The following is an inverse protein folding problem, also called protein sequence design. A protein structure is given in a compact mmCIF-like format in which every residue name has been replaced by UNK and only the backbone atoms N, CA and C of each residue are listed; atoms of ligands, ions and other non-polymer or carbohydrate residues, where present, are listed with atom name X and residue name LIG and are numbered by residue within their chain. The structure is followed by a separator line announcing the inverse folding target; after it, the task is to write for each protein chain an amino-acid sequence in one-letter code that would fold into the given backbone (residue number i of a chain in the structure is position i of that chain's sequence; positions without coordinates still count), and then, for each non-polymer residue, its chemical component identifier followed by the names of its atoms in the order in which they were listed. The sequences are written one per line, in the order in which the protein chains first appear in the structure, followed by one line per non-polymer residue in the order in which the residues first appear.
data_IF_018646306232
#
_entry.id   IF_018646306232
#
_cell.length_a   1.000
_cell.length_b   1.000
_cell.length_c   1.000
_cell.angle_alpha   90.00
_cell.angle_beta   90.00
_cell.angle_gamma   90.00
#
_symmetry.space_group_name_H-M   'P 1'
#
loop_
_entity.id
_entity.type
_entity.pdbx_description
1 polymer ?
#
# COMPACT_ATOMS: atom_id res chain seq x y z
N UNK A 1 -2.51 -7.15 15.29
CA UNK A 1 -1.62 -6.04 14.21
C UNK A 1 -1.97 -4.76 14.08
N UNK A 2 -1.05 -4.09 14.73
CA UNK A 2 -1.67 -2.64 14.16
C UNK A 2 -1.00 -2.16 13.47
N UNK A 3 -1.25 -2.12 12.22
CA UNK A 3 -0.95 -1.55 10.80
C UNK A 3 -2.18 -0.57 10.25
N UNK A 4 -1.22 0.34 9.99
CA UNK A 4 -2.18 1.34 9.76
C UNK A 4 -2.08 1.81 8.30
N UNK A 5 -3.20 1.45 7.08
CA UNK A 5 -3.08 1.49 5.72
C UNK A 5 -3.02 2.79 5.03
N UNK A 6 -2.24 3.64 4.45
CA UNK A 6 -2.29 5.29 3.80
C UNK A 6 -2.66 4.99 2.56
N UNK A 7 -2.18 4.26 1.76
CA UNK A 7 -2.53 3.86 0.70
C UNK A 7 -1.76 2.96 -0.50
N UNK A 8 -2.22 2.67 -1.63
CA UNK A 8 -1.58 1.61 -2.12
C UNK A 8 -1.88 1.36 -3.79
N UNK A 9 -1.32 0.48 -4.27
CA UNK A 9 -1.65 0.04 -5.97
C UNK A 9 -1.85 -1.44 -5.73
N UNK A 10 -2.70 -1.79 -6.68
CA UNK A 10 -3.00 -3.05 -7.11
C UNK A 10 -2.44 -3.62 -7.90
N UNK A 11 -2.06 -4.90 -8.29
CA UNK A 11 -1.14 -5.56 -9.84
C UNK A 11 -1.94 -6.52 -9.80
N UNK A 12 -2.16 -6.83 -11.20
CA UNK A 12 -2.57 -8.00 -11.66
C UNK A 12 -1.90 -8.92 -12.57
N UNK A 13 -1.00 -9.99 -12.38
CA UNK A 13 -0.15 -10.82 -13.83
C UNK A 13 -0.75 -11.79 -13.79
N UNK A 14 -0.96 -12.19 -14.61
CA UNK A 14 -1.21 -13.80 -15.31
C UNK A 14 -0.45 -14.46 -16.67
N UNK A 15 -0.14 -15.70 -16.96
CA UNK A 15 0.21 -16.48 -17.80
C UNK A 15 -1.00 -17.17 -18.69
N UNK A 16 -1.21 -18.10 -19.27
CA UNK A 16 -2.14 -18.90 -19.99
C UNK A 16 -2.47 -19.91 -18.96
N UNK A 17 -2.09 -20.28 -17.48
CA UNK A 17 -1.81 -21.25 -16.89
C UNK A 17 -2.00 -20.46 -14.94
N UNK A 18 -1.58 -19.54 -15.26
CA UNK A 18 -1.34 -19.09 -13.62
C UNK A 18 -1.93 -17.38 -13.77
N UNK A 19 -1.97 -16.71 -12.31
CA UNK A 19 -2.16 -15.56 -12.07
C UNK A 19 -1.59 -15.23 -11.14
N UNK A 20 -1.28 -13.86 -10.72
CA UNK A 20 -0.98 -13.28 -9.31
C UNK A 20 -1.56 -12.43 -9.11
N UNK A 21 -2.35 -11.78 -8.22
CA UNK A 21 -2.46 -10.57 -7.56
C UNK A 21 -1.39 -10.18 -6.63
N UNK A 22 -1.12 -8.81 -6.39
CA UNK A 22 0.05 -7.80 -5.73
C UNK A 22 -0.88 -7.14 -5.26
N UNK A 23 -1.00 -6.39 -3.80
CA UNK A 23 -1.11 -5.72 -2.89
C UNK A 23 0.31 -4.76 -2.64
N UNK A 24 0.76 -3.83 -2.90
CA UNK A 24 1.10 -2.97 -2.47
C UNK A 24 0.90 -1.98 -1.85
N UNK A 25 1.68 -1.93 -0.98
CA UNK A 25 0.66 -0.75 0.20
C UNK A 25 1.72 0.07 0.78
N UNK A 26 1.12 1.43 1.23
CA UNK A 26 1.64 2.18 2.08
C UNK A 26 1.64 2.26 3.59
N UNK A 27 2.61 2.09 4.28
CA UNK A 27 1.39 1.99 5.65
C UNK A 27 2.47 2.28 6.83
N UNK A 28 1.69 2.28 7.85
CA UNK A 28 2.39 3.11 8.95
C UNK A 28 2.26 1.55 9.69
N UNK A 29 3.52 1.24 10.59
CA UNK A 29 3.53 0.06 11.40
C UNK A 29 4.27 0.56 12.79
N UNK A 30 3.67 0.74 14.02
CA UNK A 30 5.00 1.49 14.83
C UNK A 30 5.90 0.09 15.41
N UNK A 31 5.54 -0.89 15.10
CA UNK A 31 6.13 -1.79 16.07
C UNK A 31 7.31 -2.01 15.11
N UNK A 32 7.90 -1.65 13.73
CA UNK A 32 8.91 -1.60 12.52
C UNK A 32 9.71 0.03 12.56
N UNK A 33 9.38 0.89 13.51
CA UNK A 33 9.41 2.45 13.22
C UNK A 33 9.03 2.96 12.28
N UNK A 34 7.50 2.80 12.20
CA UNK A 34 6.60 3.72 11.16
C UNK A 34 6.69 3.46 9.62
N UNK A 35 6.99 4.22 8.79
CA UNK A 35 6.64 3.89 7.43
C UNK A 35 7.39 3.00 6.95
N UNK A 36 6.26 2.35 5.65
CA UNK A 36 7.17 1.22 5.03
C UNK A 36 5.75 0.43 3.62
N UNK A 37 6.65 0.21 2.83
CA UNK A 37 5.90 -0.45 1.93
C UNK A 37 6.05 -1.87 2.25
N UNK A 38 4.48 -2.29 2.19
CA UNK A 38 4.11 -3.83 2.46
C UNK A 38 3.70 -4.17 1.60
N UNK A 39 4.28 -5.73 0.61
CA UNK A 39 3.45 -6.30 -0.14
C UNK A 39 2.84 -7.68 0.15
N UNK A 40 1.99 -8.01 -0.19
CA UNK A 40 1.07 -8.95 0.03
C UNK A 40 0.45 -9.51 -1.56
N UNK A 41 0.83 -11.11 -1.61
CA UNK A 41 0.77 -11.47 -2.82
C UNK A 41 -0.10 -12.69 -2.78
N UNK A 42 -1.08 -13.24 -3.81
CA UNK A 42 -1.62 -14.28 -3.74
C UNK A 42 -1.73 -14.44 -5.54
N UNK A 43 -2.10 -16.24 -5.62
CA UNK A 43 -2.36 -16.41 -6.42
C UNK A 43 -1.35 -17.82 -6.99
N UNK A 44 -1.52 -18.58 -7.67
CA UNK A 44 -1.07 -19.82 -8.19
C UNK A 44 0.60 -19.72 -8.69
N UNK A 45 0.65 -18.59 -9.51
CA UNK A 45 1.85 -18.07 -9.84
C UNK A 45 2.92 -17.02 -8.50
N UNK A 46 2.63 -17.53 -7.11
CA UNK A 46 3.40 -16.05 -6.24
C UNK A 46 4.63 -17.53 -5.84
N UNK A 47 5.81 -17.06 -5.69
CA UNK A 47 7.08 -17.82 -5.48
C UNK A 47 7.18 -17.36 -4.07
N UNK A 48 7.30 -18.63 -3.00
CA UNK A 48 7.24 -18.26 -1.58
C UNK A 48 5.68 -18.29 -1.36
N UNK A 49 5.44 -17.67 0.10
CA UNK A 49 4.21 -17.96 0.66
C UNK A 49 3.23 -16.91 0.57
N UNK A 50 1.65 -17.27 0.35
CA UNK A 50 0.68 -15.99 0.19
C UNK A 50 0.37 -15.50 1.46
N UNK A 51 -0.58 -13.86 0.72
CA UNK A 51 -0.40 -12.91 1.77
C UNK A 51 0.87 -12.17 2.44
N UNK A 52 0.90 -11.59 3.47
CA UNK A 52 2.00 -11.32 3.44
C UNK A 52 3.06 -11.91 4.60
N UNK A 53 4.54 -12.09 4.18
CA UNK A 53 5.32 -12.44 5.07
C UNK A 53 6.63 -11.25 5.36
N UNK A 54 7.54 -11.70 6.19
CA UNK A 54 8.70 -10.80 6.97
C UNK A 54 9.38 -10.21 5.63
N UNK A 55 9.87 -10.81 4.98
CA UNK A 55 10.32 -10.93 3.69
C UNK A 55 10.01 -9.81 2.32
N UNK A 56 8.61 -9.35 3.18
CA UNK A 56 7.75 -8.26 2.04
C UNK A 56 7.44 -6.82 2.49
N UNK A 57 8.61 -6.55 3.57
CA UNK A 57 8.54 -5.09 4.16
C UNK A 57 9.96 -4.57 3.63
N UNK A 58 9.74 -3.20 3.27
CA UNK A 58 10.33 -2.60 2.59
C UNK A 58 10.71 -0.92 2.92
N UNK A 59 11.70 -0.61 3.21
CA UNK A 59 11.94 1.09 3.88
C UNK A 59 11.95 2.28 2.64
N UNK A 60 11.23 2.22 2.31
CA UNK A 60 11.28 3.31 0.92
C UNK A 60 10.79 4.66 2.05
N UNK A 61 10.44 4.65 2.19
CA UNK A 61 10.44 6.16 3.66
C UNK A 61 10.93 5.67 4.58
N UNK A 62 11.97 7.02 5.12
CA UNK A 62 13.13 7.01 6.38
C UNK A 62 12.56 8.57 7.16
N UNK A 63 11.97 8.35 8.22
CA UNK A 63 11.93 9.29 8.87
C UNK A 63 13.22 9.46 9.96
N UNK A 64 13.88 10.58 10.39
CA UNK A 64 14.93 10.61 11.67
C UNK A 64 13.74 11.21 12.75
N UNK A 65 13.87 10.76 14.03
CA UNK A 65 12.85 11.31 14.77
C UNK A 65 13.73 11.22 15.86
N UNK A 66 14.05 12.68 16.95
CA UNK A 66 13.79 13.30 18.32
C UNK A 66 12.89 13.25 19.08
N UNK A 67 13.11 12.36 20.38
CA UNK A 67 11.84 12.11 21.62
C UNK A 67 12.86 13.57 22.19
N UNK A 68 12.94 14.61 22.25
CA UNK A 68 13.14 15.41 23.45
C UNK A 68 13.47 15.52 24.48
N UNK A 69 13.02 14.72 25.24
CA UNK A 69 12.32 14.44 26.34
C UNK A 69 11.78 12.85 26.59
N UNK A 70 11.81 11.98 27.49
CA UNK A 70 11.42 10.52 27.52
C UNK A 70 9.77 10.86 27.86
N UNK A 71 9.25 12.23 28.50
CA UNK A 71 7.58 12.33 28.50
C UNK A 71 6.99 12.84 27.71
N UNK A 72 7.70 12.91 26.16
CA UNK A 72 7.15 13.68 24.77
C UNK A 72 6.30 12.55 24.40
N UNK A 73 4.83 12.89 24.26
CA UNK A 73 3.65 12.33 23.65
C UNK A 73 4.12 11.85 22.33
N UNK A 74 4.45 12.49 21.80
CA UNK A 74 5.45 11.94 20.21
C UNK A 74 6.38 12.80 19.77
N UNK A 75 6.87 12.20 18.89
CA UNK A 75 8.44 12.37 18.21
C UNK A 75 8.47 13.72 17.59
N UNK A 76 9.58 14.30 17.62
CA UNK A 76 9.69 15.99 16.73
C UNK A 76 10.52 14.62 15.08
N UNK A 77 9.59 15.18 14.09
CA UNK A 77 10.26 14.42 12.45
C UNK A 77 11.36 15.64 12.72
N UNK A 78 12.58 15.12 12.36
CA UNK A 78 13.99 15.94 11.89
C UNK A 78 14.14 16.08 10.83
N UNK A 79 14.13 15.05 9.71
CA UNK A 79 14.33 14.76 8.05
C UNK A 79 13.14 13.08 8.01
N UNK A 80 13.46 13.65 6.05
CA UNK A 80 12.46 13.13 5.58
C UNK A 80 13.44 12.05 4.38
N UNK A 81 13.45 10.91 3.97
CA UNK A 81 13.96 10.73 3.25
C UNK A 81 13.28 9.95 2.34
N UNK A 82 13.31 9.27 0.92
CA UNK A 82 12.42 8.91 0.19
C UNK A 82 13.27 8.49 -0.87
N UNK A 83 13.56 7.17 -0.90
CA UNK A 83 14.54 6.64 -1.58
C UNK A 83 16.02 6.66 -1.42
N UNK A 84 16.43 7.48 -0.11
CA UNK A 84 17.38 8.35 -0.04
C UNK A 84 17.51 9.93 -0.75
N UNK A 85 16.58 10.07 -1.13
CA UNK A 85 15.84 11.66 -1.15
C UNK A 85 15.56 12.54 0.09
N UNK A 86 15.94 13.14 0.26
CA UNK A 86 15.74 14.36 1.27
C UNK A 86 14.47 14.99 0.68
N UNK A 87 13.13 14.93 1.91
CA UNK A 87 12.21 15.47 1.39
C UNK A 87 12.35 16.60 2.44
N UNK A 88 11.72 18.06 1.52
CA UNK A 88 11.93 19.50 2.61
C UNK A 88 10.28 19.01 3.72
N UNK A 89 10.72 19.11 4.71
CA UNK A 89 9.21 18.90 6.15
C UNK A 89 8.09 20.22 5.60
N UNK A 90 8.43 21.40 5.17
CA UNK A 90 7.78 22.47 4.35
C UNK A 90 7.00 22.28 3.69
N UNK A 91 7.37 21.08 2.64
CA UNK A 91 7.20 20.93 1.17
C UNK A 91 6.00 19.25 1.95
N UNK A 92 5.38 19.53 2.85
CA UNK A 92 4.76 17.94 2.98
C UNK A 92 3.27 18.47 3.47
N UNK A 93 2.47 18.37 3.03
CA UNK A 93 0.98 18.77 3.20
C UNK A 93 0.27 18.28 4.44
N UNK A 94 0.02 19.44 5.11
CA UNK A 94 -0.46 19.22 6.34
C UNK A 94 -1.83 18.66 5.52
N UNK A 95 -2.25 17.43 6.69
CA UNK A 95 -3.53 16.92 6.41
C UNK A 95 -4.54 16.72 7.74
N UNK A 96 -5.56 17.13 7.91
CA UNK A 96 -6.46 17.21 9.24
C UNK A 96 -6.16 16.26 10.05
N UNK A 97 -5.59 16.73 11.27
CA UNK A 97 -5.68 15.59 12.30
C UNK A 97 -6.73 14.63 12.70
N UNK A 98 -6.64 13.08 12.55
CA UNK A 98 -8.04 12.50 12.70
C UNK A 98 -7.51 12.51 14.04
N UNK A 99 -8.25 11.91 15.25
CA UNK A 99 -8.23 11.91 16.20
C UNK A 99 -8.17 10.33 16.68
N UNK A 100 -8.42 9.38 15.47
CA UNK A 100 -8.21 8.08 15.79
C UNK A 100 -6.66 7.87 15.31
N UNK A 101 -5.93 8.53 14.51
CA UNK A 101 -4.19 8.22 14.45
C UNK A 101 -3.62 9.30 15.14
N UNK A 102 -3.27 8.69 17.05
CA UNK A 102 -2.50 9.40 17.75
C UNK A 102 -0.90 9.57 17.70
N UNK A 103 -0.35 9.41 16.38
CA UNK A 103 0.74 9.42 15.82
C UNK A 103 0.88 10.25 14.50
N UNK A 104 1.76 11.27 14.77
CA UNK A 104 2.11 12.76 13.99
C UNK A 104 2.44 11.45 12.69
N UNK A 105 3.56 10.93 13.09
CA UNK A 105 3.89 9.97 11.73
C UNK A 105 3.38 9.74 10.61
N UNK A 106 1.72 9.49 11.25
CA UNK A 106 0.81 8.66 10.40
C UNK A 106 0.33 9.98 9.46
N UNK A 107 0.30 11.02 10.14
CA UNK A 107 -0.56 12.19 9.20
C UNK A 107 0.75 12.52 8.46
N UNK A 108 2.10 12.94 8.80
CA UNK A 108 2.86 13.34 7.83
C UNK A 108 3.21 12.29 6.43
N UNK A 109 3.39 10.83 6.94
CA UNK A 109 3.09 9.80 5.95
C UNK A 109 2.22 10.01 4.99
N UNK A 110 1.04 10.34 5.55
CA UNK A 110 -0.32 10.47 4.46
C UNK A 110 -0.14 11.70 3.85
N UNK A 111 0.44 12.49 4.27
CA UNK A 111 0.65 13.73 3.45
C UNK A 111 1.58 13.84 2.14
N UNK A 112 2.86 12.86 2.55
CA UNK A 112 3.72 12.52 1.31
C UNK A 112 2.95 11.78 0.19
N UNK A 113 2.05 10.70 0.90
CA UNK A 113 1.27 9.87 -0.06
C UNK A 113 0.72 10.91 -1.09
N UNK A 114 -0.22 12.02 -1.20
CA UNK A 114 -0.76 12.70 -1.94
C UNK A 114 0.38 13.26 -2.92
N UNK A 115 1.52 13.46 -2.85
CA UNK A 115 2.91 13.80 -4.10
C UNK A 115 3.81 12.87 -4.33
N UNK A 116 4.07 11.62 -3.17
CA UNK A 116 5.30 10.80 -3.96
C UNK A 116 5.21 9.33 -3.78
N UNK A 117 3.88 9.36 -4.22
CA UNK A 117 3.18 7.73 -3.80
C UNK A 117 3.78 6.56 -4.84
N UNK A 118 4.20 6.99 -5.46
CA UNK A 118 4.90 6.14 -6.66
C UNK A 118 6.18 5.67 -5.55
N UNK A 119 7.37 6.76 -5.37
CA UNK A 119 8.42 6.37 -4.65
C UNK A 119 8.13 5.63 -3.73
N UNK A 120 7.30 5.72 -2.36
CA UNK A 120 7.10 5.25 -1.37
C UNK A 120 6.55 3.52 -1.75
N UNK A 121 5.64 3.25 -2.41
CA UNK A 121 5.80 2.07 -2.79
C UNK A 121 6.69 0.89 -2.86
N UNK A 122 7.07 0.03 -3.06
CA UNK A 122 7.82 -1.21 -3.52
C UNK A 122 7.92 -1.24 -5.15
N UNK A 123 9.43 -1.05 -5.59
CA UNK A 123 9.47 -1.14 -6.74
C UNK A 123 9.69 -2.51 -7.06
N UNK A 124 9.19 -2.01 -8.47
CA UNK A 124 9.48 -3.40 -9.48
C UNK A 124 10.73 -4.67 -9.02
N UNK A 125 11.47 -4.02 -8.81
CA UNK A 125 13.11 -5.15 -8.79
C UNK A 125 12.32 -5.59 -7.35
N UNK A 126 11.99 -4.76 -6.13
CA UNK A 126 11.73 -5.53 -5.03
C UNK A 126 10.32 -6.46 -4.83
N UNK A 127 9.56 -6.78 -5.69
CA UNK A 127 7.73 -7.45 -5.68
C UNK A 127 7.97 -8.43 -6.69
N UNK A 128 8.66 -8.19 -7.54
CA UNK A 128 9.18 -8.87 -9.09
C UNK A 128 10.06 -10.61 -8.31
N UNK A 129 10.62 -10.13 -7.73
CA UNK A 129 11.20 -12.12 -7.12
C UNK A 129 9.87 -12.66 -6.35
N UNK A 130 8.73 -11.96 -6.08
CA UNK A 130 7.46 -13.09 -5.21
C UNK A 130 6.60 -13.74 -6.75
N UNK A 131 7.06 -13.26 -7.74
CA UNK A 131 6.34 -13.68 -9.13
C UNK A 131 6.96 -14.12 -9.76
N UNK A 132 6.43 -15.41 -9.92
CA UNK A 132 6.50 -16.28 -11.60
C UNK A 132 7.03 -15.95 -12.73
N UNK A 133 8.41 -15.78 -12.72
CA UNK A 133 8.69 -15.07 -14.29
C UNK A 133 8.07 -15.20 -15.55
N UNK A 134 6.97 -16.29 -15.79
CA UNK A 134 6.29 -16.18 -16.77
C UNK A 134 5.07 -15.56 -16.52
N UNK A 135 4.46 -14.86 -15.69
CA UNK A 135 3.13 -13.53 -16.00
C UNK A 135 3.78 -12.32 -16.41
N UNK A 136 2.71 -12.36 -17.53
CA UNK A 136 2.60 -10.50 -17.73
C UNK A 136 1.78 -9.51 -16.79
N UNK A 137 2.46 -8.29 -16.63
CA UNK A 137 1.56 -7.17 -15.73
C UNK A 137 -0.08 -7.25 -17.10
N UNK A 138 -0.88 -7.32 -16.44
CA UNK A 138 -2.10 -6.98 -17.27
C UNK A 138 -3.24 -6.26 -17.17
N UNK A 139 -2.75 -5.44 -15.57
CA UNK A 139 -3.56 -4.56 -15.21
C UNK A 139 -2.96 -3.47 -13.73
N UNK A 140 -2.52 -2.50 -13.86
CA UNK A 140 -2.22 -1.43 -12.78
C UNK A 140 -3.50 -0.63 -11.96
N UNK A 141 -3.84 -0.78 -10.54
CA UNK A 141 -4.56 0.14 -10.71
C UNK A 141 -4.16 1.04 -9.07
N UNK A 142 -3.73 2.09 -9.19
CA UNK A 142 -3.44 2.90 -7.93
C UNK A 142 -4.49 2.85 -6.98
N UNK A 143 -5.78 2.74 -7.63
CA UNK A 143 -6.85 3.23 -6.43
C UNK A 143 -8.22 2.42 -7.07
N UNK A 144 -8.91 1.44 -6.32
CA UNK A 144 -10.12 0.48 -5.79
C UNK A 144 -11.12 0.19 -5.13
N UNK A 145 -12.17 0.17 -5.37
CA UNK A 145 -13.03 -0.30 -4.04
C UNK A 145 -12.80 -1.40 -3.69
N UNK A 146 -12.56 -1.64 -2.49
CA UNK A 146 -11.65 -2.67 -1.34
C UNK A 146 -13.23 -3.18 -0.43
N UNK A 147 -13.61 -4.30 -0.73
CA UNK A 147 -14.57 -4.65 0.10
C UNK A 147 -14.36 -4.45 1.80
N UNK A 148 -14.94 -4.85 2.70
CA UNK A 148 -15.56 -4.64 3.73
C UNK A 148 -14.63 -5.78 4.62
N UNK A 149 -14.06 -6.25 5.76
CA UNK A 149 -13.32 -7.33 5.85
C UNK A 149 -14.56 -8.36 5.95
N UNK A 150 -16.31 -8.16 6.50
CA UNK A 150 -16.89 -9.20 5.86
C UNK A 150 -17.60 -9.83 5.17
N UNK A 151 -16.93 -9.02 3.86
CA UNK A 151 -17.43 -9.24 2.60
C UNK A 151 -16.62 -10.12 2.20
N UNK A 152 -17.08 -11.42 0.93
CA UNK A 152 -15.88 -11.83 0.15
C UNK A 152 -15.57 -11.24 -0.98
N UNK A 153 -14.33 -11.62 -1.32
CA UNK A 153 -14.16 -10.96 -2.67
C UNK A 153 -14.84 -11.47 -3.97
N UNK A 154 -15.46 -12.94 -3.56
CA UNK A 154 -16.43 -13.52 -4.90
C UNK A 154 -17.84 -12.39 -5.07
N UNK A 155 -18.02 -11.26 -3.63
CA UNK A 155 -19.52 -10.96 -3.91
C UNK A 155 -19.29 -9.50 -4.41
N UNK A 156 -17.60 -8.98 -4.10
CA UNK A 156 -17.31 -7.31 -4.57
C UNK A 156 -17.04 -7.70 -6.17
N UNK A 157 -17.99 -6.47 -6.67
CA UNK A 157 -18.00 -6.13 -7.99
C UNK A 157 -16.31 -5.96 -8.90
N UNK A 158 -15.18 -5.12 -7.62
CA UNK A 158 -14.33 -4.78 -8.10
C UNK A 158 -13.48 -6.08 -8.02
N UNK A 159 -13.33 -7.11 -7.60
CA UNK A 159 -12.71 -8.47 -7.14
C UNK A 159 -13.82 -9.46 -8.28
N UNK A 160 -14.57 -9.70 -8.59
CA UNK A 160 -15.36 -9.99 -9.46
C UNK A 160 -15.18 -9.75 -11.07
N UNK A 161 -14.47 -8.49 -11.33
CA UNK A 161 -14.04 -8.10 -12.44
C UNK A 161 -12.47 -8.36 -12.63
N UNK A 162 -11.47 -7.93 -11.66
CA UNK A 162 -10.34 -8.06 -11.68
C UNK A 162 -9.88 -9.97 -12.21
N UNK A 163 -10.82 -11.09 -11.91
CA UNK A 163 -10.94 -12.71 -11.94
C UNK A 163 -11.13 -12.67 -13.46
N UNK A 164 -12.08 -11.58 -14.14
CA UNK A 164 -12.49 -11.95 -15.84
C UNK A 164 -10.92 -11.18 -16.70
N UNK A 165 -10.42 -9.77 -15.81
CA UNK A 165 -9.32 -9.92 -16.58
C UNK A 165 -8.03 -10.91 -16.32
N UNK A 166 -7.74 -11.42 -15.32
CA UNK A 166 -6.81 -12.13 -14.87
C UNK A 166 -6.79 -13.49 -15.60
N UNK A 167 -8.61 -13.93 -15.77
CA UNK A 167 -8.52 -15.29 -17.15
C UNK A 167 -8.35 -14.96 -18.76
N UNK A 168 -8.60 -13.48 -18.51
CA UNK A 168 -8.99 -12.95 -20.41
C UNK A 168 -7.82 -12.38 -20.95
N UNK A 169 -7.04 -11.88 -19.62
CA UNK A 169 -5.95 -10.72 -19.89
C UNK A 169 -6.37 -9.52 -20.65
N UNK A 170 -7.69 -9.44 -20.42
CA UNK A 170 -7.81 -8.10 -21.30
C UNK A 170 -8.65 -7.44 -20.16
N UNK A 171 -7.89 -6.16 -20.00
CA UNK A 171 -7.71 -4.96 -19.07
C UNK A 171 -9.51 -4.25 -19.11
N UNK A 172 -9.65 -4.25 -20.42
CA UNK A 172 -10.83 -3.27 -20.53
C UNK A 172 -12.21 -3.71 -19.75
N UNK A 173 -12.15 -5.31 -19.39
CA UNK A 173 -13.50 -5.49 -18.51
C UNK A 173 -12.76 -5.50 -17.22
N UNK A 174 -12.30 -4.22 -16.48
CA UNK A 174 -12.32 -3.42 -15.59
C UNK A 174 -13.14 -2.13 -15.95
N UNK A 175 -13.90 -2.05 -15.20
CA UNK A 175 -15.13 -0.96 -15.34
C UNK A 175 -15.54 -0.78 -13.74
N UNK A 176 -14.63 -0.31 -13.11
CA UNK A 176 -15.05 -0.09 -12.06
C UNK A 176 -16.77 0.77 -12.08
N UNK A 177 -17.49 -0.03 -11.02
CA UNK A 177 -19.08 -0.17 -10.91
C UNK A 177 -19.23 1.31 -9.27
N UNK A 178 -18.27 1.31 -8.80
CA UNK A 178 -17.98 2.12 -7.10
C UNK A 178 -16.89 2.83 -7.26
N UNK A 179 -16.97 3.95 -6.61
CA UNK A 179 -15.74 4.69 -6.10
C UNK A 179 -14.90 4.11 -5.49
N UNK A 180 -13.86 4.68 -5.52
CA UNK A 180 -12.63 3.77 -4.81
C UNK A 180 -12.29 4.52 -3.73
N UNK A 181 -11.99 3.71 -2.42
CA UNK A 181 -12.05 3.71 -1.31
C UNK A 181 -10.93 3.28 -0.63
N UNK A 182 -9.73 2.98 -1.41
CA UNK A 182 -8.75 2.51 -0.85
C UNK A 182 -7.40 3.86 0.18
N UNK A 183 -7.31 4.94 -0.36
CA UNK A 183 -6.96 6.05 0.71
C UNK A 183 -7.53 5.84 2.15
N UNK A 184 -6.68 6.21 2.83
CA UNK A 184 -7.12 5.99 4.35
C UNK A 184 -8.71 6.79 4.93
N UNK A 185 -8.58 8.07 4.78
CA UNK A 185 -9.27 9.20 5.17
C UNK A 185 -11.13 8.20 4.68
N UNK A 186 -11.19 7.62 3.38
CA UNK A 186 -12.64 6.84 3.65
C UNK A 186 -12.75 5.65 4.85
N UNK A 187 -11.64 5.36 5.58
CA UNK A 187 -12.42 4.07 6.12
C UNK A 187 -12.20 4.99 7.54
N UNK A 188 -12.24 6.20 7.93
CA UNK A 188 -11.85 6.73 9.29
C UNK A 188 -13.46 6.74 9.81
N UNK A 189 -13.74 5.69 11.11
CA UNK A 189 -15.42 5.84 11.53
C UNK A 189 -15.27 7.08 11.49
N UNK A 190 -16.90 7.63 10.52
CA UNK A 190 -17.88 9.15 10.30
C UNK A 190 -18.41 8.60 12.00
#
# INVERSE_FOLDING_TARGET
MNIDYVSGRLLCFRSEAKWALVFNWIIWWPAVEGPHAMVECFGNGINGKQGFDNDRLFSPVVFEEDWEDDEADEPTILSIEIRGQSIALDQVPSLPHDSQHQDAGFGVLAGLATQHKAAMLASEAEYMPFIAPDLDLVLTLDDWHHPDVLAKPSECKTFQQLARVLVTGDSSLYQPTQAPNTYWANWILK
#
